data_IF_757181392374
#
_entry.id   IF_757181392374
#
_cell.length_a   1.000
_cell.length_b   1.000
_cell.length_c   1.000
_cell.angle_alpha   90.00
_cell.angle_beta   90.00
_cell.angle_gamma   90.00
#
_symmetry.space_group_name_H-M   'P 1'
#
loop_
_entity.id
_entity.type
_entity.pdbx_description
1 polymer ?
#
# COMPACT_ATOMS: atom_id res chain seq x y z
N UNK A 1 14.57 14.67 -53.07
CA UNK A 1 15.94 15.80 -52.89
C UNK A 1 16.32 15.70 -51.72
N UNK A 2 17.34 14.40 -50.96
CA UNK A 2 17.87 14.42 -49.91
C UNK A 2 19.15 15.52 -49.58
N UNK A 3 19.08 16.22 -48.95
CA UNK A 3 20.46 17.16 -48.90
C UNK A 3 21.38 16.27 -47.81
N UNK A 4 22.24 15.83 -47.81
CA UNK A 4 23.17 14.97 -46.95
C UNK A 4 24.24 16.61 -46.51
N UNK A 5 23.91 17.04 -45.18
CA UNK A 5 25.35 17.97 -44.77
C UNK A 5 26.39 16.82 -44.36
N UNK A 6 27.36 16.78 -44.35
CA UNK A 6 28.79 16.54 -44.54
C UNK A 6 29.55 16.89 -43.28
N UNK A 7 29.53 16.11 -41.98
CA UNK A 7 30.25 16.46 -41.03
C UNK A 7 31.94 16.28 -41.16
N UNK A 8 32.53 16.88 -40.78
CA UNK A 8 34.10 16.84 -41.45
C UNK A 8 34.80 16.52 -39.78
N UNK A 9 35.21 15.27 -39.51
CA UNK A 9 35.36 14.66 -38.66
C UNK A 9 36.85 15.05 -38.42
N UNK A 10 37.36 16.15 -37.16
CA UNK A 10 39.09 16.69 -37.27
C UNK A 10 39.81 15.16 -36.50
N UNK A 11 40.94 14.73 -37.55
CA UNK A 11 41.17 13.38 -36.71
C UNK A 11 42.30 13.89 -36.09
N UNK A 12 42.29 14.19 -34.70
CA UNK A 12 43.77 14.53 -33.91
C UNK A 12 44.79 13.61 -33.84
N UNK A 13 45.78 13.64 -33.91
CA UNK A 13 47.32 13.29 -34.27
C UNK A 13 47.18 11.87 -32.91
N UNK A 14 47.69 10.43 -33.29
CA UNK A 14 47.60 9.57 -32.24
C UNK A 14 48.35 9.78 -31.10
N UNK A 15 49.15 10.51 -30.54
CA UNK A 15 50.15 11.09 -29.73
C UNK A 15 49.19 11.48 -28.84
N UNK A 16 48.46 12.20 -29.04
CA UNK A 16 47.30 13.30 -28.22
C UNK A 16 46.47 12.10 -27.52
N UNK A 17 45.49 11.52 -28.68
CA UNK A 17 44.71 10.73 -28.11
C UNK A 17 45.53 9.88 -26.95
N UNK A 18 46.36 9.34 -26.88
CA UNK A 18 47.12 8.12 -25.53
C UNK A 18 47.37 9.11 -24.51
N UNK A 19 47.22 10.07 -24.53
CA UNK A 19 47.55 11.13 -23.22
C UNK A 19 46.70 11.58 -22.47
N UNK A 20 45.47 11.85 -23.88
CA UNK A 20 43.75 11.98 -22.98
C UNK A 20 43.23 10.87 -22.16
N UNK A 21 43.69 9.50 -22.66
CA UNK A 21 43.35 8.33 -22.67
C UNK A 21 43.55 8.28 -20.98
N UNK A 22 45.19 8.30 -21.01
CA UNK A 22 46.14 8.31 -19.87
C UNK A 22 45.72 9.21 -18.35
N UNK A 23 45.43 10.48 -19.20
CA UNK A 23 44.64 11.20 -17.63
C UNK A 23 43.32 10.97 -17.46
N UNK A 24 42.16 10.48 -18.42
CA UNK A 24 40.81 9.86 -18.23
C UNK A 24 40.97 8.73 -17.20
N UNK A 25 41.60 7.96 -17.68
CA UNK A 25 41.76 6.63 -16.98
C UNK A 25 42.46 6.97 -15.12
N UNK A 26 43.21 7.81 -15.32
CA UNK A 26 43.85 8.20 -14.23
C UNK A 26 42.77 9.20 -13.12
N UNK A 27 42.16 9.63 -13.75
CA UNK A 27 40.91 10.49 -13.14
C UNK A 27 39.81 9.70 -12.57
N UNK A 28 39.47 8.85 -13.43
CA UNK A 28 38.89 7.23 -13.31
C UNK A 28 39.44 6.31 -11.54
N UNK A 29 40.75 6.34 -11.85
CA UNK A 29 41.33 5.22 -10.87
C UNK A 29 41.17 6.23 -9.49
N UNK A 30 41.20 7.69 -9.45
CA UNK A 30 41.58 8.59 -8.42
C UNK A 30 40.10 8.83 -7.93
N UNK A 31 39.05 8.57 -8.62
CA UNK A 31 37.52 8.97 -8.23
C UNK A 31 37.11 7.66 -7.53
N UNK A 32 37.97 6.20 -7.89
CA UNK A 32 37.88 4.61 -7.25
C UNK A 32 38.73 4.56 -6.01
N UNK A 33 39.88 5.96 -5.58
CA UNK A 33 40.60 5.57 -4.89
C UNK A 33 39.94 6.80 -3.57
N UNK A 34 38.87 7.10 -3.44
CA UNK A 34 38.55 8.43 -2.69
C UNK A 34 37.24 7.53 -1.90
N UNK A 35 36.76 6.79 -2.49
CA UNK A 35 36.08 6.01 -1.85
C UNK A 35 36.15 4.70 -1.41
N UNK A 36 36.92 4.74 -0.27
CA UNK A 36 37.89 4.22 0.90
C UNK A 36 36.52 4.38 1.68
N UNK A 37 35.56 2.99 1.46
CA UNK A 37 34.32 2.97 2.61
C UNK A 37 35.01 2.87 4.12
N UNK A 38 35.00 4.48 4.77
CA UNK A 38 34.86 3.67 5.89
C UNK A 38 33.72 3.30 6.60
N UNK A 39 33.94 1.97 5.91
CA UNK A 39 32.41 1.05 7.03
C UNK A 39 32.86 1.39 8.12
N UNK A 40 31.77 2.05 8.44
CA UNK A 40 31.06 2.51 10.03
C UNK A 40 31.24 1.15 10.54
N UNK A 41 32.08 0.62 11.14
CA UNK A 41 31.79 -0.66 12.35
C UNK A 41 31.73 -0.03 13.43
N UNK A 42 30.59 1.35 13.77
CA UNK A 42 30.32 1.40 14.89
C UNK A 42 29.45 0.82 14.89
N UNK A 43 29.99 -0.11 16.29
CA UNK A 43 29.29 -1.43 16.58
C UNK A 43 27.83 -1.33 17.12
N UNK A 44 26.99 -1.80 16.36
CA UNK A 44 25.51 -2.13 16.72
C UNK A 44 26.26 -3.00 17.51
N UNK A 45 26.25 -2.83 18.75
CA UNK A 45 26.06 -3.76 19.99
C UNK A 45 24.44 -4.45 19.84
N UNK A 46 24.64 -5.48 19.19
CA UNK A 46 23.24 -6.10 19.14
C UNK A 46 22.65 -6.69 20.45
N UNK A 47 22.08 -5.88 20.80
CA UNK A 47 21.28 -6.18 22.16
C UNK A 47 20.80 -7.48 22.07
N UNK A 48 21.59 -8.33 22.90
CA UNK A 48 21.27 -9.97 22.69
C UNK A 48 20.10 -10.32 23.39
N UNK A 49 19.37 -9.26 23.86
CA UNK A 49 17.94 -9.82 24.75
C UNK A 49 17.15 -9.47 23.22
N UNK A 50 16.48 -9.92 23.26
CA UNK A 50 15.27 -10.43 22.11
C UNK A 50 14.21 -9.50 22.97
N UNK A 51 14.27 -8.19 22.34
CA UNK A 51 13.31 -7.22 22.93
C UNK A 51 11.98 -8.42 22.85
N UNK A 52 11.24 -8.50 23.29
CA UNK A 52 9.87 -9.50 23.24
C UNK A 52 8.95 -8.21 22.64
N UNK A 53 8.52 -8.64 21.62
CA UNK A 53 8.34 -7.56 20.50
C UNK A 53 6.58 -7.12 20.98
N UNK A 54 6.44 -6.03 21.25
CA UNK A 54 5.13 -5.54 21.98
C UNK A 54 4.37 -5.84 20.64
N UNK A 55 3.41 -6.48 20.97
CA UNK A 55 2.06 -6.63 20.00
C UNK A 55 1.59 -5.93 19.23
N UNK A 56 1.63 -4.98 19.13
CA UNK A 56 2.01 -4.20 17.57
C UNK A 56 2.90 -4.88 15.85
N UNK A 57 3.39 -5.99 16.41
CA UNK A 57 4.71 -6.33 15.58
C UNK A 57 4.01 -8.08 15.19
N UNK A 58 2.94 -7.42 13.95
CA UNK A 58 2.74 -8.65 13.77
C UNK A 58 2.86 -9.54 12.44
N UNK A 59 2.93 -10.91 11.88
CA UNK A 59 3.50 -10.98 10.86
C UNK A 59 1.58 -11.21 10.31
N UNK A 60 1.47 -10.14 8.68
CA UNK A 60 -0.25 -10.70 8.22
C UNK A 60 0.38 -11.06 7.21
N UNK A 61 -1.05 -12.22 7.22
CA UNK A 61 -1.66 -12.87 5.98
C UNK A 61 -2.64 -12.05 5.21
N UNK A 62 -2.69 -11.85 4.10
CA UNK A 62 -3.49 -11.28 2.99
C UNK A 62 -4.37 -12.08 2.48
N UNK A 63 -5.77 -11.71 2.91
CA UNK A 63 -6.97 -12.36 2.46
C UNK A 63 -7.84 -12.16 1.59
N UNK A 64 -7.85 -12.17 0.45
CA UNK A 64 -8.93 -11.75 -0.77
C UNK A 64 -10.22 -12.91 -0.53
N UNK A 65 -11.76 -12.85 0.63
CA UNK A 65 -12.53 -13.58 0.79
C UNK A 65 -12.68 -14.03 -0.63
N UNK A 66 -12.87 -13.33 -1.22
CA UNK A 66 -14.00 -14.10 -2.62
C UNK A 66 -13.21 -15.22 -3.34
N UNK A 67 -12.12 -15.65 -3.06
CA UNK A 67 -11.40 -16.62 -3.54
C UNK A 67 -10.80 -17.75 -2.98
N UNK A 68 -10.73 -17.26 -1.20
CA UNK A 68 -9.73 -18.14 -0.53
C UNK A 68 -10.85 -19.52 0.11
N UNK A 69 -11.97 -19.23 0.40
CA UNK A 69 -12.74 -20.76 0.92
C UNK A 69 -14.02 -20.13 0.66
N UNK A 70 -15.00 -21.26 0.06
CA UNK A 70 -16.03 -21.56 -0.09
C UNK A 70 -17.18 -22.26 0.79
N UNK A 71 -17.71 -21.91 1.96
CA UNK A 71 -18.72 -22.59 2.71
C UNK A 71 -19.56 -23.46 2.36
N UNK A 72 -20.24 -22.80 1.22
CA UNK A 72 -21.80 -22.57 0.98
C UNK A 72 -21.98 -23.24 -0.22
N UNK A 73 -20.97 -23.45 -1.32
CA UNK A 73 -21.16 -24.03 -2.50
C UNK A 73 -21.38 -23.42 -3.61
N UNK A 74 -21.49 -21.78 -3.52
CA UNK A 74 -22.00 -21.17 -4.53
C UNK A 74 -20.99 -20.80 -5.20
N UNK A 75 -19.32 -20.87 -5.12
CA UNK A 75 -17.84 -21.06 -6.20
C UNK A 75 -17.56 -19.07 -5.52
N UNK A 76 -17.90 -18.89 -4.24
CA UNK A 76 -17.64 -17.47 -4.30
C UNK A 76 -16.88 -17.91 -2.20
N UNK A 77 -15.44 -17.38 -2.10
CA UNK A 77 -15.72 -17.62 -0.77
C UNK A 77 -16.23 -16.21 0.05
N UNK A 78 -15.73 -17.14 1.66
CA UNK A 78 -16.64 -16.25 2.13
C UNK A 78 -16.26 -16.48 3.82
N UNK A 79 -16.95 -15.72 4.72
CA UNK A 79 -16.40 -15.72 6.15
C UNK A 79 -16.19 -16.95 7.16
N UNK A 80 -17.29 -17.56 6.75
CA UNK A 80 -17.25 -18.96 7.28
C UNK A 80 -16.14 -19.72 6.73
N UNK A 81 -16.04 -19.68 5.54
CA UNK A 81 -14.76 -20.57 5.03
C UNK A 81 -13.86 -19.80 5.07
N UNK A 82 -13.75 -18.93 5.64
CA UNK A 82 -12.12 -17.98 5.94
C UNK A 82 -12.14 -18.78 7.67
N UNK A 83 -13.50 -18.44 8.63
CA UNK A 83 -12.89 -18.96 10.15
C UNK A 83 -12.78 -20.79 9.78
N UNK A 84 -13.21 -21.53 8.70
CA UNK A 84 -12.55 -22.96 8.86
C UNK A 84 -11.07 -22.82 8.35
N UNK A 85 -10.75 -22.17 8.06
CA UNK A 85 -9.01 -22.35 7.81
C UNK A 85 -8.06 -21.45 8.71
N UNK A 86 -8.62 -20.62 9.40
CA UNK A 86 -7.74 -20.20 10.84
C UNK A 86 -6.90 -20.74 11.10
N UNK A 87 -6.94 -22.19 12.05
CA UNK A 87 -5.93 -22.90 12.11
C UNK A 87 -5.04 -23.26 11.17
N UNK A 88 -5.35 -23.58 9.89
CA UNK A 88 -4.10 -23.18 8.14
C UNK A 88 -2.98 -22.22 8.62
N UNK A 89 -3.87 -21.12 8.85
CA UNK A 89 -3.25 -19.61 8.74
C UNK A 89 -2.23 -19.84 10.09
N UNK A 90 -2.86 -19.95 11.52
CA UNK A 90 -2.28 -20.27 12.62
C UNK A 90 -1.17 -20.59 12.50
N UNK A 91 -0.97 -22.34 11.97
CA UNK A 91 0.15 -22.73 11.72
C UNK A 91 0.96 -22.70 11.24
N UNK A 92 1.08 -21.76 9.96
CA UNK A 92 1.62 -21.05 8.94
C UNK A 92 2.31 -19.71 10.12
N UNK A 93 2.13 -19.57 11.44
CA UNK A 93 2.97 -18.79 11.78
C UNK A 93 2.31 -17.63 12.31
N UNK A 94 1.21 -17.32 10.87
CA UNK A 94 0.81 -15.56 11.07
C UNK A 94 -0.11 -15.49 12.01
N UNK A 95 0.22 -14.08 13.04
CA UNK A 95 -1.02 -13.97 13.87
C UNK A 95 -1.63 -12.26 13.34
N UNK A 96 -1.91 -12.14 12.01
CA UNK A 96 -2.38 -10.81 11.86
C UNK A 96 -2.88 -11.56 10.20
N UNK A 97 -4.01 -11.22 10.22
CA UNK A 97 -4.89 -10.85 8.86
C UNK A 97 -5.38 -9.77 8.61
N UNK A 98 -5.04 -9.18 7.03
CA UNK A 98 -5.33 -8.41 6.33
C UNK A 98 -6.30 -8.66 5.39
N UNK A 99 -7.86 -8.48 5.45
CA UNK A 99 -9.19 -8.73 4.89
C UNK A 99 -8.94 -7.55 3.51
N UNK A 100 -8.69 -7.90 2.51
CA UNK A 100 -8.97 -7.25 1.14
C UNK A 100 -10.71 -6.66 1.01
N UNK A 101 -11.13 -5.84 0.60
CA UNK A 101 -12.46 -5.33 0.93
C UNK A 101 -13.73 -5.86 1.16
N UNK A 102 -14.45 -5.77 1.98
CA UNK A 102 -15.18 -6.38 2.50
C UNK A 102 -16.76 -5.76 2.16
N UNK A 103 -16.80 -5.21 1.71
CA UNK A 103 -18.02 -4.43 2.08
C UNK A 103 -18.78 -4.26 0.98
N UNK A 104 -20.19 -3.88 0.78
CA UNK A 104 -20.57 -4.25 -0.69
C UNK A 104 -20.51 -3.53 -2.17
N UNK A 105 -19.87 -4.02 -3.11
CA UNK A 105 -19.43 -3.35 -4.19
C UNK A 105 -20.01 -3.68 -5.26
N UNK A 106 -20.06 -3.48 -6.41
CA UNK A 106 -20.05 -4.05 -8.06
C UNK A 106 -19.12 -5.02 -8.86
N UNK A 107 -17.75 -4.92 -8.26
CA UNK A 107 -17.06 -5.32 -8.63
C UNK A 107 -16.43 -7.07 -7.75
N UNK A 108 -15.83 -7.39 -8.37
CA UNK A 108 -15.55 -8.41 -7.23
C UNK A 108 -14.46 -8.63 -6.52
N UNK A 109 -13.67 -7.35 -6.78
CA UNK A 109 -12.36 -7.12 -6.06
C UNK A 109 -12.45 -6.60 -5.01
N UNK A 110 -13.95 -5.74 -4.69
CA UNK A 110 -15.08 -4.78 -4.19
C UNK A 110 -14.19 -3.52 -3.75
N UNK A 111 -13.05 -3.20 -4.15
CA UNK A 111 -12.51 -1.74 -3.83
C UNK A 111 -13.35 -0.52 -4.50
N UNK A 112 -14.60 -0.44 -4.91
CA UNK A 112 -15.41 0.38 -5.18
C UNK A 112 -16.73 0.37 -4.62
N UNK A 113 -16.67 0.43 -3.25
CA UNK A 113 -17.29 0.84 -1.72
C UNK A 113 -18.65 1.54 -1.88
N UNK A 114 -19.93 0.89 -2.16
CA UNK A 114 -21.12 1.11 -1.89
C UNK A 114 -21.45 1.49 -0.20
N UNK A 115 -21.43 0.82 -0.11
CA UNK A 115 -21.68 1.23 1.64
C UNK A 115 -21.28 0.50 2.78
N UNK A 116 -20.17 1.17 3.82
CA UNK A 116 -18.94 0.78 4.74
C UNK A 116 -19.67 0.49 5.42
N UNK A 117 -20.75 0.14 5.92
CA UNK A 117 -21.61 0.08 7.38
C UNK A 117 -22.11 -1.87 7.27
N UNK A 118 -21.76 -2.03 6.38
CA UNK A 118 -22.31 -3.77 6.09
C UNK A 118 -21.01 -4.45 5.68
N UNK A 119 -21.69 -5.71 5.34
CA UNK A 119 -20.62 -6.56 4.86
C UNK A 119 -21.38 -6.60 3.15
N UNK A 120 -20.58 -7.34 2.06
CA UNK A 120 -20.78 -7.89 0.95
C UNK A 120 -21.81 -9.09 1.40
N UNK A 121 -23.14 -9.13 0.68
CA UNK A 121 -23.78 -10.55 0.77
C UNK A 121 -23.21 -11.38 0.86
N UNK A 122 -22.25 -11.74 -0.43
CA UNK A 122 -21.46 -13.02 -0.86
C UNK A 122 -20.73 -13.75 -0.12
N UNK A 123 -20.16 -12.76 0.92
CA UNK A 123 -19.17 -13.06 2.27
C UNK A 123 -19.86 -13.01 3.66
N UNK A 124 -21.25 -12.76 3.84
CA UNK A 124 -21.91 -13.13 4.85
C UNK A 124 -22.62 -11.87 5.36
N UNK A 125 -22.64 -11.55 6.90
CA UNK A 125 -23.52 -10.87 7.28
C UNK A 125 -22.57 -10.36 8.26
N UNK A 126 -22.90 -9.26 9.24
CA UNK A 126 -21.72 -8.81 10.31
C UNK A 126 -21.78 -9.51 11.26
N UNK A 127 -23.06 -10.65 11.74
CA UNK A 127 -22.73 -11.47 12.92
C UNK A 127 -21.82 -12.44 12.48
N UNK A 128 -21.68 -13.06 10.60
CA UNK A 128 -20.24 -13.57 10.79
C UNK A 128 -19.28 -13.14 10.68
N UNK A 129 -19.13 -11.53 10.61
CA UNK A 129 -17.91 -11.10 10.94
C UNK A 129 -17.70 -10.71 12.25
N UNK A 130 -18.23 -10.45 13.37
CA UNK A 130 -17.91 -10.49 14.50
C UNK A 130 -17.88 -11.84 15.00
N UNK A 131 -18.31 -13.07 14.61
CA UNK A 131 -17.65 -14.14 14.50
C UNK A 131 -16.31 -14.46 13.96
N UNK A 132 -16.24 -14.51 13.23
CA UNK A 132 -14.34 -14.13 12.76
C UNK A 132 -13.82 -13.33 13.64
N UNK A 133 -13.94 -12.68 13.98
CA UNK A 133 -13.38 -11.48 15.05
C UNK A 133 -13.28 -12.22 16.76
N UNK A 134 -14.06 -12.86 16.87
CA UNK A 134 -14.03 -13.43 18.15
C UNK A 134 -13.35 -15.26 17.94
N UNK A 135 -13.56 -15.34 16.68
CA UNK A 135 -12.24 -17.11 16.47
C UNK A 135 -10.71 -16.51 16.39
N UNK A 136 -10.75 -15.08 15.31
CA UNK A 136 -9.60 -14.78 15.64
C UNK A 136 -8.98 -14.40 17.03
N UNK A 137 -9.29 -13.88 17.73
CA UNK A 137 -8.99 -13.50 19.24
C UNK A 137 -8.79 -14.97 19.81
N UNK A 138 -9.76 -15.69 19.74
CA UNK A 138 -8.87 -17.13 20.42
C UNK A 138 -7.50 -17.58 20.26
N UNK A 139 -7.50 -17.79 18.96
CA UNK A 139 -5.91 -18.01 18.33
C UNK A 139 -4.98 -16.82 18.44
N UNK A 140 -4.94 -15.49 19.32
CA UNK A 140 -4.42 -14.51 19.18
C UNK A 140 -3.83 -14.21 17.55
N UNK A 141 -4.71 -13.86 16.44
CA UNK A 141 -4.77 -13.39 15.67
C UNK A 141 -5.62 -11.80 15.15
N UNK A 142 -4.98 -10.69 15.29
CA UNK A 142 -5.73 -9.53 14.65
C UNK A 142 -6.13 -9.58 13.45
N UNK A 143 -7.32 -8.80 13.46
CA UNK A 143 -7.41 -8.66 11.93
C UNK A 143 -7.63 -7.26 11.74
N UNK A 144 -7.01 -6.69 10.86
CA UNK A 144 -7.15 -5.52 10.09
C UNK A 144 -7.98 -5.23 8.79
N UNK A 145 -9.13 -4.25 8.20
CA UNK A 145 -9.74 -4.37 7.14
C UNK A 145 -9.12 -3.74 6.22
N UNK A 146 -9.33 -3.51 5.04
CA UNK A 146 -8.87 -2.79 3.88
C UNK A 146 -10.05 -1.51 3.80
N UNK A 147 -9.94 -0.40 4.59
CA UNK A 147 -10.80 0.99 4.26
C UNK A 147 -10.25 1.70 3.08
N UNK A 148 -11.22 1.75 1.75
CA UNK A 148 -11.32 2.78 0.98
C UNK A 148 -11.25 3.94 1.06
N UNK A 149 -10.60 4.80 1.69
CA UNK A 149 -11.14 6.48 1.37
C UNK A 149 -10.78 7.03 0.20
N UNK A 150 -9.98 6.75 -0.72
CA UNK A 150 -9.75 7.77 -1.92
C UNK A 150 -11.14 7.57 -2.73
N UNK A 151 -12.10 7.40 -2.69
CA UNK A 151 -13.21 7.21 -3.93
C UNK A 151 -13.89 5.81 -2.95
N UNK A 152 -15.35 5.93 -3.62
CA UNK A 152 -16.77 5.28 -2.85
C UNK A 152 -17.12 4.41 -4.85
N UNK A 153 -18.19 3.64 -4.64
CA UNK A 153 -18.93 3.31 -5.71
C UNK A 153 -19.58 4.41 -6.25
N UNK A 154 -19.88 4.38 -7.65
CA UNK A 154 -20.68 5.63 -8.73
C UNK A 154 -22.29 5.01 -7.94
N UNK A 155 -22.31 3.60 -7.58
CA UNK A 155 -23.76 3.14 -7.18
C UNK A 155 -24.10 3.42 -5.11
N UNK A 156 -22.87 4.09 -4.60
CA UNK A 156 -22.85 4.82 -3.52
C UNK A 156 -24.26 5.36 -3.09
N UNK A 157 -24.93 5.38 -2.24
CA UNK A 157 -26.18 6.13 -2.04
C UNK A 157 -25.53 7.91 -2.22
N UNK A 158 -24.31 8.19 -1.68
CA UNK A 158 -24.18 9.70 -1.65
C UNK A 158 -23.84 10.04 -2.65
N UNK A 159 -22.89 9.14 -3.81
CA UNK A 159 -22.75 9.89 -5.24
C UNK A 159 -24.15 10.16 -5.80
N UNK A 160 -24.73 8.95 -5.61
CA UNK A 160 -26.16 8.64 -6.42
C UNK A 160 -27.06 10.20 -5.98
N UNK A 161 -27.05 10.46 -4.66
CA UNK A 161 -27.31 11.41 -4.13
C UNK A 161 -27.20 12.90 -4.71
N UNK A 162 -25.69 12.68 -4.67
CA UNK A 162 -25.04 14.22 -5.27
C UNK A 162 -25.10 14.60 -6.77
N UNK A 163 -25.09 13.35 -7.31
CA UNK A 163 -25.77 13.37 -8.79
C UNK A 163 -26.94 13.71 -9.14
N UNK A 164 -28.07 13.34 -8.19
CA UNK A 164 -29.55 13.58 -8.96
C UNK A 164 -29.66 15.58 -8.19
N UNK A 165 -28.95 15.61 -7.39
CA UNK A 165 -29.47 17.35 -6.74
C UNK A 165 -28.22 18.00 -7.32
N UNK A 166 -26.91 17.44 -8.12
CA UNK A 166 -26.49 18.37 -9.64
C UNK A 166 -27.41 18.40 -10.58
N UNK A 167 -28.14 17.18 -10.99
CA UNK A 167 -29.24 17.51 -12.40
C UNK A 167 -30.38 18.62 -12.03
N UNK A 168 -30.64 18.33 -10.64
CA UNK A 168 -31.72 18.68 -10.08
C UNK A 168 -31.68 20.89 -10.29
N UNK A 169 -30.19 21.12 -10.00
CA UNK A 169 -29.90 22.19 -9.19
C UNK A 169 -30.39 22.47 -8.17
N UNK A 170 -30.43 21.50 -7.35
CA UNK A 170 -30.64 21.22 -5.77
C UNK A 170 -29.40 21.21 -4.92
N UNK A 171 -29.01 22.26 -4.01
CA UNK A 171 -28.18 21.65 -2.47
C UNK A 171 -28.55 20.14 -2.40
N UNK A 172 -27.34 19.53 -2.06
CA UNK A 172 -26.81 18.77 -1.37
C UNK A 172 -25.51 18.46 -0.34
N UNK A 173 -25.10 18.10 0.69
CA UNK A 173 -24.45 17.84 1.35
C UNK A 173 -23.52 17.04 0.54
N UNK A 174 -24.12 15.79 -0.09
CA UNK A 174 -23.07 15.21 -0.73
C UNK A 174 -22.19 15.83 -2.29
N UNK A 175 -22.75 16.83 -2.40
CA UNK A 175 -22.00 17.42 -3.56
C UNK A 175 -20.39 17.78 -3.34
N UNK A 176 -20.94 18.47 -1.93
CA UNK A 176 -19.09 18.82 -1.51
C UNK A 176 -18.30 17.29 -0.93
N UNK A 177 -19.28 16.06 -1.11
CA UNK A 177 -18.43 14.98 -0.83
C UNK A 177 -17.17 14.41 -1.69
N UNK A 178 -17.24 15.04 -2.91
CA UNK A 178 -16.89 14.39 -4.04
C UNK A 178 -15.95 15.90 -4.87
N UNK A 179 -15.29 15.51 -6.07
CA UNK A 179 -14.80 16.55 -6.49
C UNK A 179 -15.46 16.52 -7.50
N UNK A 180 -16.40 17.90 -7.89
CA UNK A 180 -17.19 18.00 -8.80
C UNK A 180 -16.67 19.67 -9.65
N UNK A 181 -16.44 19.47 -10.65
CA UNK A 181 -16.11 20.81 -12.10
C UNK A 181 -17.81 20.93 -12.83
N UNK A 182 -17.81 22.64 -13.12
CA UNK A 182 -18.11 22.28 -14.34
C UNK A 182 -17.66 22.62 -15.55
N UNK A 183 -18.71 22.14 -16.33
CA UNK A 183 -17.74 21.17 -17.96
C UNK A 183 -16.76 20.39 -17.63
N UNK A 184 -16.16 19.98 -18.86
CA UNK A 184 -15.11 18.73 -18.64
C UNK A 184 -13.48 19.72 -18.63
N UNK A 185 -13.34 19.21 -17.36
CA UNK A 185 -11.47 19.67 -17.50
C UNK A 185 -10.55 18.60 -18.49
N UNK A 186 -9.49 18.82 -18.90
CA UNK A 186 -8.61 18.74 -19.86
C UNK A 186 -7.69 17.40 -19.18
N UNK A 187 -7.85 16.55 -18.16
CA UNK A 187 -7.91 15.32 -17.76
C UNK A 187 -8.91 14.67 -18.14
N UNK A 188 -8.43 13.30 -18.10
CA UNK A 188 -8.81 11.79 -18.61
C UNK A 188 -9.26 11.53 -17.48
N UNK A 189 -9.33 11.49 -16.12
CA UNK A 189 -10.13 11.28 -14.87
C UNK A 189 -11.43 11.83 -14.45
N UNK A 190 -11.50 12.66 -15.63
CA UNK A 190 -12.83 13.40 -15.21
C UNK A 190 -14.22 12.59 -16.34
N UNK A 191 -15.14 12.49 -15.42
CA UNK A 191 -16.16 11.80 -15.76
C UNK A 191 -17.76 12.34 -15.80
N UNK A 192 -18.29 13.03 -17.00
CA UNK A 192 -20.30 13.29 -16.68
C UNK A 192 -20.39 12.84 -15.53
N UNK A 193 -21.40 13.85 -15.15
CA UNK A 193 -22.12 13.98 -13.89
C UNK A 193 -23.69 13.70 -14.33
N UNK A 194 -24.35 12.74 -14.50
CA UNK A 194 -25.44 12.34 -15.08
C UNK A 194 -25.93 13.19 -16.30
N UNK A 195 -27.22 13.78 -16.32
CA UNK A 195 -27.33 14.66 -17.36
C UNK A 195 -27.02 16.15 -17.12
N UNK A 196 -25.96 16.40 -15.95
CA UNK A 196 -25.90 17.48 -15.40
C UNK A 196 -24.39 18.47 -16.46
N UNK A 197 -24.51 19.52 -16.08
CA UNK A 197 -23.30 20.41 -16.68
C UNK A 197 -21.87 19.90 -15.82
N UNK A 198 -21.79 19.01 -14.72
CA UNK A 198 -21.06 19.16 -13.81
C UNK A 198 -20.40 17.71 -14.64
N UNK A 199 -18.97 17.81 -14.24
CA UNK A 199 -17.88 16.48 -14.08
C UNK A 199 -17.76 16.01 -12.96
N UNK A 200 -17.48 15.10 -12.79
CA UNK A 200 -16.82 14.70 -11.57
C UNK A 200 -15.14 13.79 -11.76
N UNK A 201 -14.40 13.93 -10.79
CA UNK A 201 -12.85 13.25 -10.18
C UNK A 201 -12.80 11.63 -10.19
N UNK A 202 -12.91 10.93 -10.90
CA UNK A 202 -12.38 9.55 -10.71
C UNK A 202 -10.94 9.38 -11.40
N UNK A 203 -10.06 9.10 -10.54
CA UNK A 203 -8.53 8.67 -10.81
C UNK A 203 -8.16 7.29 -11.36
N UNK A 204 -9.16 6.91 -11.20
CA UNK A 204 -8.74 5.35 -11.20
C UNK A 204 -9.89 4.47 -12.66
N UNK A 205 -10.90 4.71 -12.53
CA UNK A 205 -11.77 4.56 -14.06
C UNK A 205 -13.57 5.17 -13.16
N UNK A 206 -14.05 5.22 -14.21
CA UNK A 206 -15.36 6.06 -14.16
C UNK A 206 -16.42 5.59 -12.83
N UNK A 207 -16.29 4.33 -12.63
CA UNK A 207 -16.94 3.60 -11.40
C UNK A 207 -16.93 4.03 -9.95
N UNK A 208 -15.70 4.68 -9.96
CA UNK A 208 -14.85 5.13 -8.93
C UNK A 208 -14.50 6.49 -8.14
N UNK A 209 -15.68 6.69 -8.48
CA UNK A 209 -16.06 8.54 -7.90
C UNK A 209 -14.89 9.11 -6.65
N UNK A 210 -14.03 10.10 -6.78
CA UNK A 210 -12.81 10.47 -6.02
C UNK A 210 -13.48 11.25 -4.76
N UNK A 211 -13.32 11.36 -3.36
CA UNK A 211 -13.55 11.85 -2.47
C UNK A 211 -12.93 13.11 -1.87
N UNK A 212 -13.56 14.16 -1.66
CA UNK A 212 -13.23 15.10 -1.37
C UNK A 212 -12.64 15.29 0.54
N UNK A 213 -11.68 14.55 0.29
CA UNK A 213 -11.06 14.58 2.00
C UNK A 213 -10.71 15.76 2.68
N UNK A 214 -11.06 16.96 1.71
CA UNK A 214 -11.06 18.90 2.49
C UNK A 214 -12.13 18.73 3.06
N UNK A 215 -12.90 18.25 2.95
CA UNK A 215 -14.56 18.27 3.71
C UNK A 215 -14.76 17.84 4.65
N UNK A 216 -14.93 18.66 5.83
CA UNK A 216 -15.02 18.56 6.77
C UNK A 216 -16.55 17.75 7.82
N UNK A 217 -17.46 17.44 7.03
CA UNK A 217 -18.46 16.51 7.36
C UNK A 217 -18.11 14.86 6.37
N UNK A 218 -17.57 15.21 5.26
CA UNK A 218 -17.10 13.89 5.13
C UNK A 218 -16.12 13.58 5.91
N UNK A 219 -15.25 13.98 6.56
CA UNK A 219 -14.59 13.73 7.33
C UNK A 219 -14.86 13.24 8.60
N UNK A 220 -15.67 13.90 8.81
CA UNK A 220 -16.71 13.32 10.33
C UNK A 220 -17.55 12.32 10.39
N UNK A 221 -17.72 11.79 9.13
CA UNK A 221 -18.50 10.43 7.95
C UNK A 221 -17.58 9.53 8.37
N UNK A 222 -16.40 9.08 7.91
CA UNK A 222 -15.04 8.38 8.00
C UNK A 222 -14.66 8.01 9.30
N UNK A 223 -14.72 9.43 10.22
CA UNK A 223 -14.48 9.05 11.62
C UNK A 223 -15.56 8.08 12.41
N UNK A 224 -16.89 8.35 12.47
CA UNK A 224 -18.10 7.39 12.59
C UNK A 224 -17.30 5.90 12.08
N UNK A 225 -16.94 5.80 10.68
CA UNK A 225 -16.98 4.63 9.73
C UNK A 225 -15.58 3.56 10.51
N UNK A 226 -14.53 4.44 10.82
CA UNK A 226 -13.53 3.76 11.72
C UNK A 226 -14.01 3.62 12.89
N UNK A 227 -14.90 4.25 13.63
CA UNK A 227 -14.93 3.72 15.17
C UNK A 227 -16.15 3.04 14.84
N UNK A 228 -17.32 2.79 13.73
CA UNK A 228 -17.63 0.97 13.75
C UNK A 228 -16.98 0.06 13.50
N UNK A 229 -16.14 0.06 12.72
CA UNK A 229 -15.38 -1.22 12.69
C UNK A 229 -14.36 -1.59 13.93
N UNK A 230 -13.63 -0.42 14.43
CA UNK A 230 -13.20 -0.60 15.85
C UNK A 230 -13.57 -0.79 16.97
N UNK A 231 -14.85 -0.80 16.82
CA UNK A 231 -15.68 -1.16 17.88
C UNK A 231 -16.54 -2.31 17.88
N UNK A 232 -16.21 -2.97 16.47
CA UNK A 232 -16.57 -4.26 16.22
C UNK A 232 -15.39 -5.34 15.97
N UNK A 233 -14.49 -5.16 17.11
CA UNK A 233 -12.91 -5.29 17.13
C UNK A 233 -11.71 -5.61 16.34
N UNK A 234 -12.06 -4.83 14.70
CA UNK A 234 -11.08 -4.74 13.80
C UNK A 234 -9.91 -4.00 14.43
N UNK A 235 -8.68 -4.75 14.89
CA UNK A 235 -7.64 -4.09 15.19
C UNK A 235 -6.85 -2.85 14.48
N UNK A 236 -7.43 -2.80 13.00
CA UNK A 236 -7.02 -1.70 12.56
C UNK A 236 -7.11 -1.69 11.13
N UNK A 237 -6.25 -0.89 9.72
CA UNK A 237 -6.88 -0.56 8.72
C UNK A 237 -5.66 -0.48 7.98
N UNK A 238 -5.72 -0.86 6.59
CA UNK A 238 -5.16 -0.59 5.39
C UNK A 238 -5.59 -0.04 4.93
N UNK A 239 -5.12 1.13 4.20
CA UNK A 239 -5.39 2.70 3.42
C UNK A 239 -5.27 2.31 2.12
N UNK A 240 -6.03 2.42 1.36
CA UNK A 240 -5.83 1.97 -0.12
C UNK A 240 -5.21 3.41 -0.63
N UNK A 241 -4.90 3.25 -1.77
CA UNK A 241 -3.99 4.16 -2.48
C UNK A 241 -3.85 5.34 -1.83
N UNK A 242 -3.17 5.21 -0.97
CA UNK A 242 -2.88 6.85 0.21
C UNK A 242 -2.20 8.21 -0.94
N UNK A 243 -1.41 7.63 -2.04
CA UNK A 243 -1.04 8.51 -2.57
C UNK A 243 -1.70 9.31 -3.19
N UNK A 244 -2.88 9.01 -3.61
CA UNK A 244 -4.11 9.85 -4.50
C UNK A 244 -5.03 10.14 -4.27
N UNK A 245 -5.24 10.25 -2.34
CA UNK A 245 -6.22 11.19 -1.84
C UNK A 245 -5.93 12.94 -2.08
N UNK A 246 -5.20 13.29 -3.14
CA UNK A 246 -4.94 14.30 -3.56
C UNK A 246 -3.59 14.49 -4.62
N UNK A 247 -4.11 13.42 -5.72
CA UNK A 247 -2.92 13.06 -6.83
C UNK A 247 -2.09 14.29 -7.00
N UNK A 248 -0.57 13.97 -6.79
CA UNK A 248 0.33 14.54 -6.80
C UNK A 248 1.11 15.29 -5.73
N UNK A 249 0.37 15.42 -4.64
CA UNK A 249 0.06 16.19 -3.55
C UNK A 249 0.56 15.38 -2.31
N UNK A 250 2.02 15.08 -2.42
CA UNK A 250 2.44 14.28 -1.18
C UNK A 250 1.99 14.66 0.55
N UNK A 251 2.28 16.32 0.60
CA UNK A 251 2.23 16.88 1.79
C UNK A 251 0.48 16.93 2.32
N UNK A 252 -0.23 16.96 1.18
CA UNK A 252 -1.71 17.38 1.55
C UNK A 252 -2.15 15.48 1.68
N UNK A 253 -1.32 14.47 0.70
CA UNK A 253 -1.57 13.12 1.69
C UNK A 253 -1.18 12.97 3.07
N UNK A 254 -0.23 12.90 3.21
CA UNK A 254 0.45 12.92 4.38
C UNK A 254 -0.68 13.88 5.89
N UNK A 255 -0.91 15.20 5.10
CA UNK A 255 -2.24 15.68 6.06
C UNK A 255 -3.22 14.76 6.40
N UNK A 256 -3.84 13.97 5.46
CA UNK A 256 -5.11 13.26 5.22
C UNK A 256 -4.53 11.58 6.08
N UNK A 257 -3.52 11.59 6.03
CA UNK A 257 -2.60 10.35 7.01
C UNK A 257 -3.11 10.48 8.43
N UNK A 258 -2.36 11.74 8.56
CA UNK A 258 -2.01 12.31 9.98
C UNK A 258 -3.26 12.71 10.49
N UNK A 259 -4.18 13.11 10.17
CA UNK A 259 -5.62 13.45 10.07
C UNK A 259 -6.03 11.89 10.79
N UNK A 260 -6.35 11.03 10.10
CA UNK A 260 -6.76 9.28 9.95
C UNK A 260 -6.43 8.98 11.32
N UNK A 261 -4.81 8.80 11.34
CA UNK A 261 -3.85 8.32 12.54
C UNK A 261 -4.22 8.79 13.77
N UNK A 262 -4.32 10.20 14.09
CA UNK A 262 -4.78 10.92 15.30
C UNK A 262 -5.94 10.17 15.46
N UNK A 263 -6.95 10.84 14.65
CA UNK A 263 -8.22 10.19 15.28
C UNK A 263 -8.73 8.61 15.44
N UNK A 264 -7.78 7.28 14.61
CA UNK A 264 -7.83 5.97 15.05
C UNK A 264 -7.29 5.65 16.22
N UNK A 265 -6.25 6.12 16.94
CA UNK A 265 -5.70 6.30 17.72
C UNK A 265 -5.92 6.98 18.97
N UNK A 266 -6.56 8.01 19.07
CA UNK A 266 -7.77 8.92 19.94
C UNK A 266 -9.00 7.40 20.09
N UNK A 267 -9.25 6.66 19.51
CA UNK A 267 -10.32 5.97 19.94
C UNK A 267 -10.04 4.15 19.87
N UNK A 268 -9.02 3.92 19.46
CA UNK A 268 -8.08 2.65 19.64
C UNK A 268 -6.79 3.07 19.80
N UNK A 269 -6.01 2.80 21.23
CA UNK A 269 -4.58 3.14 21.14
C UNK A 269 -3.59 2.27 20.56
N UNK A 270 -4.22 0.82 20.55
CA UNK A 270 -3.35 0.28 19.61
C UNK A 270 -4.12 -0.17 18.35
N UNK A 271 -4.94 0.70 17.68
CA UNK A 271 -5.35 0.58 16.63
C UNK A 271 -3.60 0.21 15.91
N UNK A 272 -3.50 -0.93 14.60
CA UNK A 272 -2.74 -0.28 13.95
C UNK A 272 -2.82 -0.06 12.21
N UNK A 273 -2.13 0.80 11.91
CA UNK A 273 -2.70 1.39 10.53
C UNK A 273 -1.53 1.22 9.66
N UNK A 274 -1.44 0.59 8.37
CA UNK A 274 -0.87 0.31 7.26
C UNK A 274 -1.45 1.05 6.22
N UNK A 275 -0.19 1.79 5.45
CA UNK A 275 -0.93 2.52 4.03
C UNK A 275 -0.20 2.46 2.87
N UNK A 276 -1.25 2.25 1.41
CA UNK A 276 -0.05 1.87 0.26
C UNK A 276 0.07 3.30 0.19
N UNK A 277 1.04 3.42 -0.20
CA UNK A 277 2.05 4.89 -0.87
C UNK A 277 2.90 3.86 -1.83
N UNK A 278 1.95 3.52 -2.98
CA UNK A 278 2.94 2.90 -4.07
C UNK A 278 3.96 4.04 -5.19
N UNK A 279 5.31 3.85 -4.42
CA UNK A 279 6.08 5.32 -5.63
C UNK A 279 7.26 4.79 -4.82
N UNK A 280 8.76 5.17 -4.97
CA UNK A 280 9.95 5.20 -5.22
C UNK A 280 10.13 4.92 -3.34
N UNK A 281 11.45 4.36 -3.26
CA UNK A 281 11.61 4.62 -1.66
C UNK A 281 11.46 6.14 -1.21
N UNK A 282 12.12 7.03 -1.85
CA UNK A 282 12.31 8.45 -1.25
C UNK A 282 11.26 9.27 -1.06
N UNK A 283 10.16 8.36 -1.89
CA UNK A 283 9.22 9.46 -2.04
C UNK A 283 8.20 8.76 -0.91
N UNK A 284 7.44 7.47 -0.83
CA UNK A 284 6.76 7.02 0.27
C UNK A 284 7.57 7.03 1.20
N UNK A 285 8.78 6.55 2.22
CA UNK A 285 9.37 7.01 3.55
C UNK A 285 9.13 8.15 3.80
N UNK A 286 8.70 9.16 3.30
CA UNK A 286 8.20 10.87 3.88
C UNK A 286 6.97 10.58 4.51
N UNK A 287 6.26 9.58 3.84
CA UNK A 287 5.14 9.77 4.45
C UNK A 287 4.58 8.96 6.27
N UNK A 288 5.43 8.86 6.66
CA UNK A 288 6.04 8.69 8.11
C UNK A 288 5.98 9.70 8.77
N UNK A 289 5.91 10.82 8.33
CA UNK A 289 5.94 11.71 8.58
C UNK A 289 3.97 12.22 9.62
N UNK A 290 3.25 11.36 8.55
CA UNK A 290 2.05 11.50 8.65
C UNK A 290 1.61 11.02 10.79
N UNK A 291 2.68 10.25 11.20
CA UNK A 291 2.97 9.10 12.59
C UNK A 291 2.19 8.32 11.86
N UNK A 292 1.71 7.87 11.22
CA UNK A 292 1.65 6.35 10.87
C UNK A 292 1.83 5.58 11.20
N UNK A 293 1.68 3.74 11.75
CA UNK A 293 2.68 2.72 12.07
C UNK A 293 3.88 2.68 11.01
N UNK A 294 2.86 2.39 9.85
CA UNK A 294 3.74 1.75 8.68
C UNK A 294 3.15 2.22 7.47
N UNK A 295 3.70 1.58 6.35
CA UNK A 295 3.72 1.95 5.18
C UNK A 295 4.39 0.26 4.36
N UNK A 296 3.62 0.10 3.13
CA UNK A 296 3.96 -0.97 2.91
C UNK A 296 5.02 -0.99 1.62
N UNK A 297 6.59 -1.77 1.88
CA UNK A 297 7.56 -1.33 1.70
C UNK A 297 7.74 -1.94 0.42
N UNK A 298 7.12 -1.49 -0.77
CA UNK A 298 7.32 -1.85 -2.25
C UNK A 298 9.29 -2.04 -2.61
N UNK A 299 9.94 -1.72 -1.91
CA UNK A 299 11.33 -2.09 -2.33
C UNK A 299 11.59 -3.27 -1.92
N UNK A 300 10.92 -3.89 -1.09
CA UNK A 300 11.33 -5.59 -1.17
C UNK A 300 10.29 -6.45 -1.89
N UNK A 301 9.23 -5.69 -1.63
CA UNK A 301 7.86 -6.58 -2.34
C UNK A 301 8.32 -7.22 -3.94
N UNK A 302 7.56 -8.35 -4.39
CA UNK A 302 7.26 -7.82 -5.91
C UNK A 302 8.61 -9.07 -6.93
N UNK A 303 8.49 -8.65 -8.00
CA UNK A 303 9.67 -9.99 -9.03
C UNK A 303 11.39 -8.88 -9.08
N UNK A 304 10.94 -7.95 -8.32
CA UNK A 304 11.83 -6.68 -8.61
C UNK A 304 12.13 -6.46 -7.35
N UNK A 305 11.77 -6.93 -6.69
CA UNK A 305 12.13 -6.26 -5.01
C UNK A 305 12.97 -6.82 -4.04
N UNK A 306 13.51 -6.68 -2.98
CA UNK A 306 14.86 -7.18 -2.17
C UNK A 306 14.95 -8.53 -2.28
N UNK A 307 13.81 -9.35 -1.50
CA UNK A 307 13.32 -10.24 -0.62
C UNK A 307 13.85 -11.29 -1.96
N UNK A 308 12.78 -11.20 -3.17
CA UNK A 308 13.02 -11.89 -4.37
C UNK A 308 14.42 -11.79 -5.52
N UNK A 309 15.05 -10.88 -5.15
CA UNK A 309 16.19 -10.77 -5.96
C UNK A 309 17.37 -11.81 -5.10
N UNK A 310 17.19 -11.11 -3.99
CA UNK A 310 18.00 -11.81 -3.03
C UNK A 310 18.11 -13.22 -2.83
N UNK A 311 17.09 -14.20 -2.66
CA UNK A 311 16.76 -15.60 -3.02
C UNK A 311 17.50 -16.00 -4.51
N UNK A 312 17.02 -15.09 -5.70
CA UNK A 312 17.46 -15.82 -7.25
C UNK A 312 18.96 -15.65 -6.86
N UNK A 313 19.95 -14.48 -6.23
CA UNK A 313 21.22 -14.41 -6.45
C UNK A 313 21.77 -15.43 -5.13
N UNK A 314 21.22 -16.12 -4.21
CA UNK A 314 21.47 -16.70 -3.32
C UNK A 314 22.43 -17.82 -3.89
N UNK A 315 23.62 -18.32 -3.73
CA UNK A 315 25.05 -18.88 -3.03
C UNK A 315 26.05 -17.50 -3.50
N UNK A 316 25.58 -16.28 -3.83
CA UNK A 316 26.44 -15.41 -3.69
C UNK A 316 26.73 -14.71 -2.22
N UNK A 317 28.06 -14.72 -1.86
CA UNK A 317 28.61 -14.76 -0.63
C UNK A 317 28.20 -12.92 0.46
N UNK A 318 27.80 -12.19 -0.92
CA UNK A 318 27.27 -10.92 -0.27
C UNK A 318 25.97 -10.99 -0.18
N UNK A 319 24.93 -12.16 -0.75
CA UNK A 319 23.55 -11.98 -0.37
C UNK A 319 22.58 -11.42 0.42
N UNK A 320 23.31 -12.25 1.57
CA UNK A 320 22.54 -12.19 3.11
C UNK A 320 22.77 -10.77 3.15
N UNK A 321 24.15 -10.35 3.34
CA UNK A 321 24.55 -8.95 3.54
C UNK A 321 24.32 -7.77 2.80
N UNK A 322 23.88 -7.85 1.93
CA UNK A 322 23.69 -6.94 1.33
C UNK A 322 21.52 -6.94 1.46
N UNK A 323 21.08 -7.76 1.58
CA UNK A 323 19.88 -7.85 2.12
C UNK A 323 19.48 -7.15 3.88
N UNK A 324 20.55 -7.54 4.57
CA UNK A 324 20.49 -6.85 5.97
C UNK A 324 20.89 -5.58 5.63
N UNK A 325 22.16 -5.07 5.16
CA UNK A 325 22.35 -3.68 5.14
C UNK A 325 20.51 -2.63 4.45
N UNK A 326 20.30 -3.64 3.50
CA UNK A 326 19.05 -2.62 2.77
C UNK A 326 18.11 -2.61 3.79
N UNK A 327 17.45 -3.48 5.02
CA UNK A 327 16.93 -3.10 6.18
C UNK A 327 17.58 -2.62 6.89
N UNK A 328 18.48 -2.39 7.29
CA UNK A 328 19.18 -1.59 8.30
C UNK A 328 18.74 0.04 7.60
N UNK A 329 18.88 -0.06 6.74
CA UNK A 329 18.82 1.11 5.44
C UNK A 329 17.55 1.94 5.75
N UNK A 330 16.62 0.66 5.46
CA UNK A 330 15.08 1.31 5.29
C UNK A 330 14.70 1.76 6.93
N UNK A 331 14.92 0.64 7.65
CA UNK A 331 14.49 1.03 8.88
C UNK A 331 14.97 2.31 9.63
N UNK A 332 16.34 2.60 9.24
CA UNK A 332 17.17 4.11 9.95
C UNK A 332 16.45 5.46 9.35
N UNK A 333 16.23 4.96 7.59
CA UNK A 333 15.29 6.24 7.09
C UNK A 333 13.88 6.26 7.64
N UNK A 334 13.11 4.88 8.14
CA UNK A 334 11.29 5.36 8.56
C UNK A 334 12.18 5.93 9.72
N UNK A 335 12.68 5.48 10.87
CA UNK A 335 12.81 6.48 11.82
C UNK A 335 13.22 7.76 12.18
N UNK A 336 14.12 8.02 10.82
CA UNK A 336 14.75 9.47 10.57
C UNK A 336 12.82 10.52 10.78
N UNK A 337 12.03 9.46 10.48
CA UNK A 337 11.09 10.37 9.66
C UNK A 337 9.56 10.27 11.12
N UNK A 338 9.92 8.96 11.81
CA UNK A 338 8.98 8.73 12.96
C UNK A 338 9.41 7.75 13.66
N UNK A 339 9.81 8.23 14.92
CA UNK A 339 10.72 7.30 15.87
C UNK A 339 9.83 5.88 16.11
N UNK A 340 8.75 6.03 15.95
CA UNK A 340 7.69 4.85 16.24
C UNK A 340 6.94 4.30 14.82
N UNK A 341 8.10 4.70 13.43
CA UNK A 341 7.55 3.47 12.17
C UNK A 341 7.99 2.08 12.67
N UNK A 342 7.27 1.15 11.97
CA UNK A 342 7.31 -0.05 11.64
C UNK A 342 7.64 0.06 10.33
N UNK A 343 8.82 -1.40 9.68
CA UNK A 343 8.60 -1.32 8.89
C UNK A 343 7.72 -2.54 7.76
N UNK A 344 6.89 -2.34 6.86
CA UNK A 344 6.19 -3.69 6.38
C UNK A 344 6.81 -4.13 5.51
N UNK A 345 7.45 -4.67 5.53
CA UNK A 345 7.89 -5.50 3.80
C UNK A 345 6.87 -6.68 3.64
N UNK A 346 6.98 -6.85 2.79
CA UNK A 346 6.02 -8.00 1.54
C UNK A 346 6.34 -8.20 0.68
N UNK A 347 6.24 -9.68 0.62
CA UNK A 347 6.76 -10.50 -0.50
C UNK A 347 5.56 -10.63 -1.79
N UNK A 348 4.43 -10.48 -1.69
CA UNK A 348 3.63 -10.25 -3.02
C UNK A 348 2.01 -9.92 -2.35
N UNK A 349 1.31 -9.20 -2.95
CA UNK A 349 0.34 -8.93 -2.87
C UNK A 349 -0.64 -9.18 -4.20
N UNK A 350 -2.05 -8.92 -3.84
CA UNK A 350 -3.17 -9.10 -4.58
C UNK A 350 -2.70 -8.29 -5.96
N UNK A 351 -2.15 -7.34 -6.23
CA UNK A 351 -1.95 -6.65 -7.42
C UNK A 351 -0.45 -6.69 -7.93
N UNK A 352 -0.08 -7.63 -7.73
CA UNK A 352 1.19 -8.49 -7.90
C UNK A 352 0.92 -10.10 -8.27
N UNK A 353 2.26 -10.18 -9.51
CA UNK A 353 1.97 -11.13 -9.59
C UNK A 353 2.08 -12.48 -8.61
N UNK A 354 1.97 -13.72 -8.81
CA UNK A 354 2.27 -14.86 -8.01
C UNK A 354 3.64 -14.85 -7.23
N UNK A 355 3.42 -15.22 -6.03
CA UNK A 355 5.19 -15.76 -5.00
C UNK A 355 5.66 -16.92 -6.15
N UNK A 356 4.72 -17.63 -6.52
CA UNK A 356 5.42 -18.81 -7.02
C UNK A 356 5.88 -19.19 -8.38
N UNK A 357 5.47 -18.04 -9.48
CA UNK A 357 6.17 -17.88 -10.57
C UNK A 357 7.73 -16.77 -9.94
N UNK A 358 7.49 -15.75 -9.20
CA UNK A 358 8.85 -15.34 -9.09
C UNK A 358 10.63 -16.63 -8.89
N UNK A 359 10.03 -17.39 -8.22
CA UNK A 359 10.85 -18.26 -7.74
C UNK A 359 10.75 -19.62 -8.65
N UNK A 360 10.45 -19.60 -9.98
CA UNK A 360 10.10 -21.48 -10.93
C UNK A 360 9.59 -22.24 -10.15
N UNK A 361 8.52 -21.67 -9.21
CA UNK A 361 7.60 -22.87 -8.37
C UNK A 361 8.54 -23.63 -7.20
N UNK A 362 9.61 -22.78 -7.05
CA UNK A 362 10.84 -23.77 -6.29
C UNK A 362 10.29 -23.44 -4.66
N UNK A 363 9.51 -24.48 -4.17
CA UNK A 363 8.80 -24.21 -2.88
C UNK A 363 9.91 -23.92 -1.71
N UNK A 364 10.94 -24.47 -1.42
CA UNK A 364 11.86 -24.15 -0.26
C UNK A 364 12.77 -22.77 -0.76
N UNK A 365 12.65 -22.18 -1.51
CA UNK A 365 12.60 -20.28 -1.96
C UNK A 365 11.27 -20.21 -1.16
N UNK A 366 10.12 -20.23 -1.86
CA UNK A 366 8.85 -19.69 -1.52
C UNK A 366 8.87 -19.41 -0.51
N UNK A 367 9.31 -20.94 1.13
CA UNK A 367 9.37 -20.76 2.28
C UNK A 367 10.15 -19.92 3.04
N UNK A 368 11.39 -20.03 2.44
CA UNK A 368 12.54 -18.98 2.82
C UNK A 368 12.08 -17.41 2.82
N UNK A 369 11.18 -16.95 1.35
CA UNK A 369 10.52 -15.85 1.42
C UNK A 369 9.88 -15.25 2.53
N UNK A 370 8.83 -16.44 2.98
CA UNK A 370 8.03 -15.92 4.30
C UNK A 370 8.96 -15.95 5.67
N UNK A 371 10.14 -16.10 6.02
CA UNK A 371 10.71 -15.73 7.41
C UNK A 371 11.79 -14.58 7.16
N UNK A 372 11.83 -13.92 5.77
CA UNK A 372 12.45 -12.90 5.11
C UNK A 372 11.89 -11.78 5.54
#
# INVERSE_FOLDING_TARGET
>A
MLIFKRWRVFVLGSKLKISVIFVVLALLLSACAQNGSKTASDGYKYNHELNVIDDNYRTYYEVFVYSFCDSNGDGIGDLNGLISKLDYISDMGFNGIWLMPIMPSTTYHKYDVIDYYSIDKQYGTLDDFKRLIEECNKRDIKVIIDLVLNHTSTQSEWFKSAVSALEKGQDSKYIGWYNFQKGKPASDAWYKAGNSEWCYEAKFWEGMPDLNLGNEELRAEIEKIAKFWLDLGVGGFRLDAAKEYYSGNSEKNIEVLKWFTDYCKSVKKDCYLVAEVWDGFSAFSKYYQSGIDSLFNFSFGQATGKITTTLNMAGSTNSAKSYADALCFAQKTFLSYNPNAIDAPFFTNHDTGRAAGYFSYNADKIKLAWGM
#
